data_IF_059762379788
#
_entry.id   IF_059762379788
#
_cell.length_a   1.000
_cell.length_b   1.000
_cell.length_c   1.000
_cell.angle_alpha   90.00
_cell.angle_beta   90.00
_cell.angle_gamma   90.00
#
_symmetry.space_group_name_H-M   'P 1'
#
loop_
_entity.id
_entity.type
_entity.pdbx_description
1 polymer ?
#
# COMPACT_ATOMS: atom_id res chain seq x y z
N UNK A 1 16.27 9.27 -5.33
CA UNK A 1 15.28 9.85 -4.67
C UNK A 1 13.80 9.39 -4.59
N UNK A 2 13.16 8.00 -5.18
CA UNK A 2 12.10 7.37 -4.96
C UNK A 2 12.34 6.68 -3.41
N UNK A 3 13.63 6.09 -2.87
CA UNK A 3 13.29 4.89 -1.92
C UNK A 3 14.20 6.29 -0.65
N UNK A 4 13.87 7.71 -0.47
CA UNK A 4 13.85 8.62 0.82
C UNK A 4 12.57 8.78 0.82
N UNK A 5 11.38 9.14 0.01
CA UNK A 5 10.30 9.11 0.11
C UNK A 5 8.98 7.82 1.01
N UNK A 6 9.94 6.94 -0.08
CA UNK A 6 9.27 5.17 0.77
C UNK A 6 9.81 5.07 2.38
N UNK A 7 10.72 5.56 2.19
CA UNK A 7 11.07 5.56 3.62
C UNK A 7 10.70 6.20 4.86
N UNK A 8 10.23 7.66 3.90
CA UNK A 8 9.59 9.04 5.61
C UNK A 8 7.88 8.05 5.61
N UNK A 9 7.36 7.99 3.81
CA UNK A 9 5.99 7.44 4.35
C UNK A 9 6.07 5.83 5.17
N UNK A 10 7.02 5.27 5.27
CA UNK A 10 6.94 4.00 5.93
C UNK A 10 6.95 4.55 7.56
N UNK A 11 8.40 5.76 7.60
CA UNK A 11 7.75 6.11 9.49
C UNK A 11 6.46 6.36 9.64
N UNK A 12 5.83 7.72 8.90
CA UNK A 12 4.70 8.23 9.04
C UNK A 12 3.25 6.82 9.27
N UNK A 13 3.41 5.71 8.20
CA UNK A 13 2.40 5.08 8.39
C UNK A 13 2.67 4.25 9.69
N UNK A 14 3.67 3.73 10.18
CA UNK A 14 4.53 3.02 11.42
C UNK A 14 3.66 3.81 12.55
N UNK A 15 4.32 5.06 12.30
CA UNK A 15 3.76 6.06 13.41
C UNK A 15 2.15 6.18 13.93
N UNK A 16 1.64 5.98 12.85
CA UNK A 16 0.21 5.92 13.10
C UNK A 16 -0.68 4.11 12.49
N UNK A 17 -0.44 3.32 13.50
CA UNK A 17 -0.86 2.24 13.76
C UNK A 17 -1.00 1.46 12.77
N UNK A 18 -0.01 1.77 11.49
CA UNK A 18 -0.20 0.74 10.43
C UNK A 18 0.99 -0.77 10.78
N UNK A 19 0.97 -1.66 10.21
CA UNK A 19 1.72 -2.49 9.98
C UNK A 19 2.19 -2.47 8.44
N UNK A 20 3.83 -2.27 8.84
CA UNK A 20 4.35 -1.58 7.04
C UNK A 20 4.80 -2.62 6.59
N UNK A 21 4.85 -3.18 5.11
CA UNK A 21 6.00 -4.50 4.70
C UNK A 21 6.18 -3.73 3.07
N UNK A 22 7.11 -3.79 2.71
CA UNK A 22 7.63 -3.78 1.58
C UNK A 22 7.09 -4.78 0.49
N UNK A 23 6.28 -4.48 -0.91
CA UNK A 23 6.09 -5.33 -1.25
C UNK A 23 7.06 -6.11 -2.32
N UNK A 24 6.86 -7.41 -2.58
CA UNK A 24 7.85 -8.17 -3.58
C UNK A 24 7.70 -7.55 -4.67
N UNK A 25 8.50 -7.49 -5.82
CA UNK A 25 8.52 -6.73 -7.07
C UNK A 25 7.21 -7.60 -8.41
N UNK A 26 6.82 -8.58 -7.63
CA UNK A 26 5.72 -9.37 -8.76
C UNK A 26 4.74 -9.23 -7.80
N UNK A 27 4.20 -8.26 -6.98
CA UNK A 27 2.75 -7.84 -6.50
C UNK A 27 2.67 -6.38 -7.40
N UNK A 28 3.79 -5.51 -7.55
CA UNK A 28 3.74 -4.56 -8.88
C UNK A 28 3.19 -3.33 -8.21
N UNK A 29 3.35 -3.26 -6.59
CA UNK A 29 3.57 -2.06 -5.67
C UNK A 29 4.51 -1.56 -4.87
N UNK A 30 4.88 -0.70 -4.25
CA UNK A 30 6.50 -0.73 -3.56
C UNK A 30 6.21 -1.01 -2.08
N UNK A 31 4.64 -0.75 -1.67
CA UNK A 31 4.85 -0.88 0.08
C UNK A 31 2.72 -1.37 -0.18
N UNK A 32 2.89 -2.23 0.88
CA UNK A 32 1.22 -2.72 1.43
C UNK A 32 1.66 -1.92 2.93
N UNK A 33 0.31 -1.45 3.52
CA UNK A 33 0.49 -1.07 4.65
C UNK A 33 -1.11 -1.51 5.57
N UNK A 34 -1.12 -2.13 6.39
CA UNK A 34 -2.24 -2.91 6.82
C UNK A 34 -2.31 -2.48 8.06
N UNK A 35 -3.49 -2.13 8.73
CA UNK A 35 -4.47 -1.91 10.11
C UNK A 35 -5.21 -3.39 9.83
N UNK A 36 -5.94 -2.88 11.61
CA UNK A 36 -6.85 -3.72 11.97
C UNK A 36 -8.03 -3.55 10.82
N UNK A 37 -8.35 -2.67 9.90
CA UNK A 37 -9.95 -2.96 9.02
C UNK A 37 -9.55 -2.78 7.96
N UNK A 38 -8.21 -2.30 7.22
CA UNK A 38 -7.64 -1.91 5.79
C UNK A 38 -6.17 -1.89 5.64
N UNK A 39 -6.31 -2.72 4.08
CA UNK A 39 -5.37 -2.96 3.63
C UNK A 39 -5.10 -1.96 2.65
N UNK A 40 -3.90 -1.40 2.45
CA UNK A 40 -3.62 -0.70 1.67
C UNK A 40 -2.27 -1.10 0.75
N UNK A 41 -2.32 -1.44 -1.05
CA UNK A 41 -1.31 -1.34 -1.61
C UNK A 41 -1.16 -0.06 -2.06
N UNK A 42 0.28 0.53 -1.87
CA UNK A 42 0.61 2.01 -2.38
C UNK A 42 1.50 1.74 -2.98
N UNK A 43 1.63 2.54 -4.14
CA UNK A 43 2.91 2.89 -5.07
C UNK A 43 3.48 4.68 -4.73
N UNK A 44 4.82 4.58 -4.39
CA UNK A 44 5.37 5.61 -4.35
C UNK A 44 6.44 6.41 -5.22
N UNK A 45 5.24 7.11 -5.69
CA UNK A 45 6.38 7.95 -7.05
C UNK A 45 6.58 9.41 -6.52
N UNK A 46 7.97 9.95 -7.01
CA UNK A 46 8.50 11.32 -7.22
C UNK A 46 9.34 11.73 -8.60
N UNK A 47 9.01 13.01 -8.65
CA UNK A 47 9.25 14.00 -9.29
C UNK A 47 9.96 14.95 -9.37
N UNK A 48 10.90 15.38 -10.05
CA UNK A 48 11.79 16.93 -10.00
C UNK A 48 11.07 17.68 -10.38
N UNK A 49 9.95 17.32 -11.79
CA UNK A 49 9.66 18.43 -11.88
C UNK A 49 7.87 18.73 -11.58
N UNK A 50 7.13 19.36 -11.95
CA UNK A 50 5.99 19.18 -11.24
C UNK A 50 4.93 19.17 -12.41
N UNK A 51 5.46 17.96 -13.10
CA UNK A 51 4.69 17.24 -13.79
C UNK A 51 5.09 15.39 -13.32
N UNK A 52 3.14 14.70 -12.42
CA UNK A 52 4.04 13.28 -12.48
C UNK A 52 2.81 12.62 -13.23
N UNK A 53 3.50 11.84 -13.80
CA UNK A 53 2.66 10.64 -14.54
C UNK A 53 2.07 9.38 -13.98
N UNK A 54 1.02 8.87 -13.97
CA UNK A 54 0.38 7.48 -13.82
C UNK A 54 0.16 6.92 -14.98
N UNK A 55 0.36 5.66 -14.61
CA UNK A 55 0.10 4.58 -15.91
C UNK A 55 -1.10 4.25 -15.39
N UNK A 56 -2.12 4.62 -15.60
CA UNK A 56 -3.86 4.74 -14.65
C UNK A 56 -4.74 3.69 -15.59
N UNK A 57 -4.50 3.46 -17.40
CA UNK A 57 -5.31 2.71 -18.22
C UNK A 57 -5.19 1.51 -18.31
N UNK A 58 -4.51 1.02 -17.43
CA UNK A 58 -4.52 -1.06 -17.44
C UNK A 58 -5.10 -1.30 -16.42
N UNK A 59 -6.42 -0.36 -15.65
CA UNK A 59 -6.19 -1.20 -14.42
C UNK A 59 -5.86 -1.93 -13.14
N UNK A 60 -4.29 -2.32 -13.81
CA UNK A 60 -3.22 -2.95 -12.80
C UNK A 60 -3.68 -2.70 -11.13
N UNK A 61 -3.56 -1.14 -11.15
CA UNK A 61 -3.68 -0.55 -9.19
C UNK A 61 -5.23 -1.62 -9.26
N UNK A 62 -6.28 -1.73 -9.26
CA UNK A 62 -7.71 -2.37 -8.96
C UNK A 62 -7.06 -3.91 -8.82
N UNK A 63 -6.41 -4.98 -10.17
CA UNK A 63 -6.32 -5.82 -9.87
C UNK A 63 -5.27 -6.19 -8.02
N UNK A 64 -4.49 -5.15 -8.16
CA UNK A 64 -3.14 -5.11 -6.83
C UNK A 64 -4.40 -5.02 -5.44
N UNK A 65 -5.08 -4.60 -5.64
CA UNK A 65 -5.97 -4.33 -4.56
C UNK A 65 -6.96 -5.25 -4.45
N UNK A 66 -7.39 -5.87 -5.18
CA UNK A 66 -8.20 -7.01 -5.46
C UNK A 66 -7.50 -8.18 -4.31
N UNK A 67 -6.36 -8.19 -4.99
CA UNK A 67 -5.39 -9.58 -4.37
C UNK A 67 -4.89 -9.59 -2.78
N UNK A 68 -4.65 -7.55 -2.58
CA UNK A 68 -4.69 -7.23 -0.93
C UNK A 68 -5.66 -7.54 -0.19
N UNK A 69 -5.80 -8.37 0.10
CA UNK A 69 -7.71 -8.44 1.15
C UNK A 69 -6.64 -9.09 2.75
N UNK A 70 -7.54 -8.14 3.49
CA UNK A 70 -7.59 -8.52 4.99
C UNK A 70 -8.60 -10.05 5.22
N UNK A 71 -8.10 -11.15 5.54
CA UNK A 71 -8.47 -12.25 6.17
C UNK A 71 -10.15 -11.58 6.86
N UNK A 72 -10.80 -11.78 6.56
CA UNK A 72 -12.27 -11.75 7.55
C UNK A 72 -12.07 -12.73 8.44
N UNK A 73 -11.67 -13.88 8.26
CA UNK A 73 -11.42 -14.91 9.30
C UNK A 73 -11.05 -14.36 10.70
N UNK A 74 -9.89 -13.41 10.62
CA UNK A 74 -8.98 -12.57 11.22
C UNK A 74 -10.27 -12.07 12.69
N UNK A 75 -10.78 -11.71 12.02
CA UNK A 75 -12.34 -11.28 12.93
C UNK A 75 -13.76 -12.19 13.35
N UNK A 76 -13.13 -13.00 14.16
CA UNK A 76 -14.59 -13.72 15.33
C UNK A 76 -14.92 -12.24 15.33
N UNK A 77 -16.25 -11.93 14.67
CA UNK A 77 -17.24 -11.38 14.99
C UNK A 77 -18.65 -12.02 15.04
N UNK A 78 -18.55 -13.26 15.51
CA UNK A 78 -19.50 -13.89 16.35
C UNK A 78 -19.67 -14.13 18.03
N UNK A 79 -19.45 -12.79 18.38
CA UNK A 79 -19.66 -13.01 19.88
C UNK A 79 -20.45 -11.97 20.06
N UNK A 80 -21.57 -11.54 19.56
CA UNK A 80 -22.46 -10.77 19.64
C UNK A 80 -23.87 -11.59 19.59
#
# INVERSE_FOLDING_TARGET
MGSVYERELKKLLTANRFLVVRAASSLGVDIVAINSIVAFPIEVKASRTPRLQFSACSGRAQTQAEVVKIPTSAYNLSGA
#
